data_IF_354773548849
#
_entry.id   IF_354773548849
#
_cell.length_a   1.000
_cell.length_b   1.000
_cell.length_c   1.000
_cell.angle_alpha   90.00
_cell.angle_beta   90.00
_cell.angle_gamma   90.00
#
_symmetry.space_group_name_H-M   'P 1'
#
loop_
_entity.id
_entity.type
_entity.pdbx_description
1 polymer ?
#
# COMPACT_ATOMS: atom_id res chain seq x y z
N UNK A 1 -2.18 12.47 14.73
CA UNK A 1 -3.68 11.96 14.86
C UNK A 1 -3.73 10.65 13.86
N UNK A 2 -4.82 9.52 14.63
CA UNK A 2 -4.19 8.19 14.91
C UNK A 2 -5.41 8.29 13.95
N UNK A 3 -4.92 7.34 12.78
CA UNK A 3 -6.10 7.25 11.65
C UNK A 3 -7.56 5.81 11.57
N UNK A 4 -7.13 5.53 13.26
CA UNK A 4 -8.04 4.99 13.62
C UNK A 4 -7.84 4.81 14.92
N UNK A 5 -9.47 4.99 15.66
CA UNK A 5 -9.77 4.39 17.01
C UNK A 5 -9.69 3.27 17.47
N UNK A 6 -9.76 2.57 16.94
CA UNK A 6 -10.25 1.00 16.66
C UNK A 6 -8.57 0.35 17.67
N UNK A 7 -8.72 -0.34 18.65
CA UNK A 7 -7.76 -1.17 19.14
C UNK A 7 -6.89 -2.17 18.50
N UNK A 8 -6.06 -2.76 18.67
CA UNK A 8 -5.42 -3.92 17.20
C UNK A 8 -5.98 -5.01 17.64
N UNK A 9 -6.88 -5.87 18.81
CA UNK A 9 -7.88 -6.58 18.49
C UNK A 9 -9.13 -6.32 17.56
N UNK A 10 -9.73 -4.90 17.56
CA UNK A 10 -11.08 -4.51 16.79
C UNK A 10 -10.32 -4.64 15.11
N UNK A 11 -9.03 -4.34 15.14
CA UNK A 11 -8.74 -4.46 13.20
C UNK A 11 -8.29 -5.63 13.54
N UNK A 12 -7.97 -6.78 14.25
CA UNK A 12 -8.11 -8.28 13.91
C UNK A 12 -9.36 -8.88 13.82
N UNK A 13 -10.43 -8.43 14.75
CA UNK A 13 -11.52 -9.18 14.48
C UNK A 13 -12.16 -9.27 13.06
N UNK A 14 -12.02 -7.36 12.42
CA UNK A 14 -12.65 -6.48 11.00
C UNK A 14 -12.27 -7.82 10.33
N UNK A 15 -11.13 -7.92 10.33
CA UNK A 15 -9.61 -8.75 9.03
C UNK A 15 -10.65 -9.93 9.01
N UNK A 16 -10.76 -10.98 10.25
CA UNK A 16 -11.05 -11.92 10.26
C UNK A 16 -12.52 -12.01 9.59
N UNK A 17 -13.56 -11.40 9.88
CA UNK A 17 -14.93 -11.13 9.56
C UNK A 17 -14.86 -11.16 7.86
N UNK A 18 -14.03 -9.88 7.21
CA UNK A 18 -13.77 -9.56 6.45
C UNK A 18 -12.78 -11.00 4.88
N UNK A 19 -12.39 -11.85 5.97
CA UNK A 19 -11.46 -13.23 5.10
C UNK A 19 -12.33 -13.77 4.94
N UNK A 20 -13.79 -14.31 5.20
CA UNK A 20 -14.64 -14.99 5.36
C UNK A 20 -15.85 -14.92 4.09
N UNK A 21 -15.74 -13.66 3.52
CA UNK A 21 -16.61 -12.83 2.95
C UNK A 21 -15.47 -13.17 1.86
N UNK A 22 -14.89 -12.47 1.82
CA UNK A 22 -13.79 -12.59 0.68
C UNK A 22 -13.49 -14.15 0.17
N UNK A 23 -13.12 -15.25 1.01
CA UNK A 23 -13.23 -16.49 0.62
C UNK A 23 -14.17 -17.28 -0.44
N UNK A 24 -15.49 -16.79 0.14
CA UNK A 24 -16.70 -16.75 -0.91
C UNK A 24 -16.48 -15.59 -2.19
N UNK A 25 -15.72 -14.68 -2.76
CA UNK A 25 -16.48 -14.39 -3.83
C UNK A 25 -16.06 -14.89 -5.21
N UNK A 26 -16.16 -14.27 -6.43
CA UNK A 26 -15.88 -15.58 -7.79
C UNK A 26 -14.67 -14.54 -7.73
N UNK A 27 -13.68 -15.37 -8.68
CA UNK A 27 -12.43 -14.35 -9.06
C UNK A 27 -12.89 -13.41 -9.79
N UNK A 28 -14.16 -13.15 -10.39
CA UNK A 28 -14.50 -11.83 -11.54
C UNK A 28 -14.89 -10.51 -10.47
N UNK A 29 -14.75 -11.10 -9.40
CA UNK A 29 -15.48 -9.95 -7.91
C UNK A 29 -14.01 -9.37 -7.96
N UNK A 30 -12.97 -10.46 -7.38
CA UNK A 30 -11.23 -10.28 -7.03
C UNK A 30 -10.75 -9.31 -7.57
N UNK A 31 -11.10 -9.53 -8.99
CA UNK A 31 -10.42 -9.03 -10.05
C UNK A 31 -11.00 -7.67 -10.58
N UNK A 32 -12.04 -7.57 -10.29
CA UNK A 32 -12.64 -6.35 -10.32
C UNK A 32 -11.78 -5.81 -9.54
N UNK A 33 -12.05 -5.87 -8.46
CA UNK A 33 -11.53 -5.26 -7.02
C UNK A 33 -9.96 -4.65 -7.00
N UNK A 34 -9.21 -5.24 -7.44
CA UNK A 34 -7.73 -5.44 -7.84
C UNK A 34 -7.61 -4.20 -9.03
N UNK A 35 -8.73 -4.02 -10.09
CA UNK A 35 -8.84 -2.91 -11.01
C UNK A 35 -9.00 -1.66 -10.61
N UNK A 36 -10.00 -1.78 -9.71
CA UNK A 36 -10.63 -0.58 -9.04
C UNK A 36 -9.56 -0.06 -8.24
N UNK A 37 -8.98 -1.31 -7.14
CA UNK A 37 -7.37 -0.56 -6.37
C UNK A 37 -6.31 0.13 -7.66
N UNK A 38 -6.03 -0.67 -8.49
CA UNK A 38 -5.49 0.21 -9.43
C UNK A 38 -5.43 1.23 -10.03
N UNK A 39 -6.50 1.82 -10.52
CA UNK A 39 -7.39 3.16 -10.97
C UNK A 39 -7.53 3.98 -9.73
N UNK A 40 -7.44 4.05 -8.44
CA UNK A 40 -7.68 4.68 -7.31
C UNK A 40 -6.18 5.22 -7.35
N UNK A 41 -5.27 4.37 -7.12
CA UNK A 41 -4.30 4.43 -6.56
C UNK A 41 -3.35 5.58 -7.59
N UNK A 42 -3.53 5.09 -9.32
CA UNK A 42 -3.09 5.44 -10.37
C UNK A 42 -4.25 7.08 -10.33
N UNK A 43 -4.98 7.87 -10.04
CA UNK A 43 -5.82 8.42 -10.08
C UNK A 43 -4.83 9.41 -8.22
N UNK A 44 -4.52 8.79 -7.61
CA UNK A 44 -4.51 9.92 -6.34
C UNK A 44 -2.66 9.85 -6.21
N UNK A 45 -2.18 9.38 -7.82
CA UNK A 45 -0.53 9.28 -7.19
C UNK A 45 -0.08 10.49 -6.52
N UNK A 46 -0.31 11.59 -7.10
CA UNK A 46 0.34 13.08 -6.70
C UNK A 46 0.49 12.85 -5.19
N UNK A 47 -1.07 13.13 -4.83
CA UNK A 47 -1.06 12.95 -3.52
C UNK A 47 -0.34 12.14 -2.71
N UNK A 48 -0.41 11.34 -3.01
CA UNK A 48 0.13 9.81 -2.11
C UNK A 48 2.04 9.74 -2.06
N UNK A 49 2.62 10.32 -3.28
CA UNK A 49 4.06 10.87 -3.71
C UNK A 49 4.14 12.06 -2.64
N UNK A 50 3.02 13.07 -2.41
CA UNK A 50 3.66 14.19 -1.47
C UNK A 50 3.39 13.95 0.03
N UNK A 51 2.47 12.52 0.04
CA UNK A 51 2.81 12.25 1.59
C UNK A 51 3.61 11.43 1.31
N UNK A 52 4.03 10.68 0.74
CA UNK A 52 5.58 9.90 0.67
C UNK A 52 6.64 10.62 1.07
N UNK A 53 6.98 11.81 0.44
CA UNK A 53 8.08 13.05 0.30
C UNK A 53 7.66 13.88 1.76
N UNK A 54 6.87 13.78 2.41
CA UNK A 54 6.80 13.87 3.88
C UNK A 54 7.38 13.38 4.77
N UNK A 55 7.01 11.81 5.11
CA UNK A 55 7.90 10.57 5.40
C UNK A 55 9.16 11.10 5.00
N UNK A 56 9.78 10.75 4.00
CA UNK A 56 10.85 11.13 3.61
C UNK A 56 11.92 12.00 4.04
N UNK A 57 11.43 13.07 4.31
CA UNK A 57 11.95 14.26 5.19
C UNK A 57 11.94 13.72 6.60
N UNK A 58 11.24 13.17 7.10
CA UNK A 58 10.86 12.63 8.55
C UNK A 58 12.37 11.87 9.05
N UNK A 59 12.18 10.90 7.72
CA UNK A 59 12.89 10.10 7.74
C UNK A 59 14.49 9.79 7.80
N UNK A 60 14.69 11.28 6.51
CA UNK A 60 16.64 11.74 6.19
C UNK A 60 17.02 12.12 7.99
N UNK A 61 15.65 12.61 8.85
CA UNK A 61 16.06 13.71 9.97
C UNK A 61 16.34 12.58 10.96
N UNK A 62 15.95 11.44 10.77
CA UNK A 62 16.37 10.40 11.89
C UNK A 62 17.10 9.63 11.40
N UNK A 63 17.60 9.47 10.05
CA UNK A 63 18.72 9.04 9.57
C UNK A 63 20.33 9.53 9.90
N UNK A 64 19.74 10.91 9.85
CA UNK A 64 21.03 12.04 10.29
C UNK A 64 21.35 12.26 11.83
N UNK A 65 20.50 11.65 12.69
CA UNK A 65 20.85 11.27 14.09
C UNK A 65 21.26 9.88 14.57
N UNK A 66 21.02 8.80 13.02
CA UNK A 66 21.29 8.16 13.80
C UNK A 66 20.27 6.06 14.23
N UNK A 67 19.16 7.17 14.04
CA UNK A 67 17.91 6.04 14.73
C UNK A 67 17.69 5.12 13.31
N UNK A 68 17.87 6.07 11.97
CA UNK A 68 17.78 4.84 10.71
C UNK A 68 18.46 4.88 10.17
N UNK A 69 18.93 3.92 9.26
CA UNK A 69 19.59 3.24 8.02
C UNK A 69 19.05 4.29 6.67
N UNK A 70 20.68 4.38 6.15
CA UNK A 70 19.72 5.22 4.72
C UNK A 70 19.69 3.91 4.17
N UNK A 71 19.83 2.90 4.01
CA UNK A 71 19.16 1.64 3.05
C UNK A 71 17.55 1.79 3.45
N UNK A 72 16.99 1.77 4.82
CA UNK A 72 15.52 1.95 4.64
C UNK A 72 14.59 3.41 4.45
N UNK A 73 15.82 4.30 4.72
CA UNK A 73 14.92 5.85 3.78
C UNK A 73 14.91 5.27 1.95
N UNK A 74 16.01 4.26 1.75
CA UNK A 74 15.98 4.48 0.21
C UNK A 74 14.80 2.94 0.01
N UNK A 75 14.08 2.57 0.99
CA UNK A 75 13.54 1.67 0.77
C UNK A 75 11.84 2.34 0.92
N UNK A 76 11.69 3.81 1.89
CA UNK A 76 10.60 4.50 1.78
C UNK A 76 9.98 4.95 0.70
N UNK A 77 11.27 5.70 -0.42
CA UNK A 77 11.08 6.33 -1.41
C UNK A 77 10.57 5.60 -2.66
N UNK A 78 9.22 5.90 -2.82
CA UNK A 78 8.17 5.65 -3.95
C UNK A 78 8.48 6.53 -5.30
N UNK A 79 9.34 7.09 -5.12
CA UNK A 79 9.50 8.31 -5.94
C UNK A 79 10.70 8.42 -7.25
N UNK A 80 11.36 6.92 -6.56
CA UNK A 80 12.82 6.35 -7.26
C UNK A 80 11.86 6.02 -9.01
N UNK A 81 12.61 6.24 -10.01
CA UNK A 81 12.57 5.84 -11.24
C UNK A 81 12.02 4.54 -11.30
N UNK A 82 10.56 4.08 -12.02
CA UNK A 82 9.88 2.61 -11.98
C UNK A 82 9.47 2.08 -10.65
N UNK A 83 9.27 3.00 -9.83
CA UNK A 83 8.98 1.79 -8.60
C UNK A 83 7.84 2.65 -8.60
N UNK A 84 7.15 3.41 -8.86
CA UNK A 84 5.67 3.41 -8.78
C UNK A 84 4.90 2.91 -9.81
N UNK A 85 5.59 2.58 -11.08
CA UNK A 85 5.15 1.75 -12.12
C UNK A 85 5.41 0.36 -11.46
N UNK A 86 6.08 0.13 -11.29
CA UNK A 86 6.27 -1.84 -11.10
C UNK A 86 5.35 -1.90 -10.04
N UNK A 87 5.23 -0.80 -8.59
CA UNK A 87 3.97 -1.19 -7.43
C UNK A 87 2.15 -0.96 -8.67
N UNK A 88 1.89 -0.30 -9.26
CA UNK A 88 0.94 -0.76 -10.21
C UNK A 88 0.84 -1.81 -10.93
N UNK A 89 2.12 -2.05 -11.46
CA UNK A 89 1.71 -3.05 -12.40
C UNK A 89 2.03 -4.35 -11.87
N UNK A 90 2.43 -4.39 -11.06
CA UNK A 90 1.73 -5.42 -9.75
C UNK A 90 0.86 -6.23 -9.47
N UNK A 91 -0.08 -5.24 -9.54
CA UNK A 91 -1.88 -5.40 -8.84
C UNK A 91 -2.20 -5.66 -10.09
N UNK A 92 -1.96 -5.31 -11.48
CA UNK A 92 -2.52 -5.66 -12.60
C UNK A 92 -1.41 -7.31 -13.00
N UNK A 93 -0.15 -7.77 -12.78
CA UNK A 93 0.16 -8.97 -12.53
C UNK A 93 -0.67 -10.14 -11.68
N UNK A 94 -1.18 -9.97 -10.67
CA UNK A 94 -1.86 -10.53 -9.27
C UNK A 94 -2.89 -10.59 -10.13
N UNK A 95 -4.05 -9.90 -10.70
CA UNK A 95 -5.34 -10.35 -11.34
C UNK A 95 -5.39 -11.12 -12.53
N UNK A 96 -3.95 -11.16 -13.15
CA UNK A 96 -3.80 -11.83 -14.13
C UNK A 96 -3.73 -13.77 -13.73
N UNK A 97 -3.02 -13.91 -12.54
CA UNK A 97 -3.31 -15.45 -12.37
C UNK A 97 -4.80 -15.89 -11.87
N UNK A 98 -4.39 -17.38 -12.21
CA UNK A 98 -6.03 -18.21 -12.35
C UNK A 98 -6.30 -17.91 -11.21
N UNK A 99 -5.96 -17.99 -9.99
CA UNK A 99 -6.26 -17.59 -8.25
C UNK A 99 -6.07 -16.56 -7.97
N UNK A 100 -6.49 -14.78 -7.82
CA UNK A 100 -5.96 -14.21 -7.69
C UNK A 100 -6.27 -13.44 -5.84
#
# INVERSE_FOLDING_TARGET
MSLSNAQPVDAGKAAKSASHTLATLSSSARNDALTAIHAALSQSKDEILAANARDLTAAKEAASNGNLSASIVSRLDLGKPGKWEDMLKGILDVRALDDP
#
